data_IF_319968943241
#
_entry.id   IF_319968943241
#
_cell.length_a   1.000
_cell.length_b   1.000
_cell.length_c   1.000
_cell.angle_alpha   90.00
_cell.angle_beta   90.00
_cell.angle_gamma   90.00
#
_symmetry.space_group_name_H-M   'P 1'
#
loop_
_entity.id
_entity.type
_entity.pdbx_description
1 polymer ?
#
# COMPACT_ATOMS: atom_id res chain seq x y z
N UNK A 1 14.44 0.21 3.95
CA UNK A 1 13.55 1.46 4.24
C UNK A 1 12.52 0.63 4.25
N UNK A 2 11.32 1.50 5.71
CA UNK A 2 10.10 1.10 5.52
C UNK A 2 9.42 1.86 5.63
N UNK A 3 7.94 1.62 5.80
CA UNK A 3 6.71 2.38 5.91
C UNK A 3 6.72 3.71 7.47
N UNK A 4 7.13 3.16 8.36
CA UNK A 4 7.48 3.78 9.45
C UNK A 4 8.80 5.38 9.33
N UNK A 5 9.80 4.52 8.70
CA UNK A 5 11.27 5.27 8.36
C UNK A 5 10.73 5.91 7.16
N UNK A 6 9.66 5.81 6.22
CA UNK A 6 9.48 6.63 4.85
C UNK A 6 8.16 7.74 5.68
N UNK A 7 7.35 7.30 6.48
CA UNK A 7 6.61 8.33 7.01
C UNK A 7 7.36 9.62 8.04
N UNK A 8 8.38 9.26 8.71
CA UNK A 8 9.82 9.87 9.56
C UNK A 8 10.21 11.10 8.45
N UNK A 9 10.91 10.14 6.96
CA UNK A 9 11.53 10.85 6.01
C UNK A 9 10.75 11.65 5.38
N UNK A 10 9.54 11.42 4.85
CA UNK A 10 8.56 12.40 4.41
C UNK A 10 7.76 13.86 4.98
N UNK A 11 7.63 13.50 6.40
CA UNK A 11 7.48 14.62 7.18
C UNK A 11 9.03 15.66 7.72
N UNK A 12 9.97 14.80 7.64
CA UNK A 12 11.17 15.85 7.59
C UNK A 12 11.64 16.49 6.51
N UNK A 13 11.62 16.16 5.54
CA UNK A 13 11.57 16.41 4.06
C UNK A 13 10.56 17.73 4.02
N UNK A 14 9.21 17.34 4.09
CA UNK A 14 7.82 18.60 3.93
C UNK A 14 8.38 19.82 4.91
N UNK A 15 8.70 19.27 6.38
CA UNK A 15 8.87 20.87 7.22
C UNK A 15 10.26 21.75 6.47
N UNK A 16 11.45 20.82 6.17
CA UNK A 16 12.58 21.63 5.66
C UNK A 16 12.35 22.51 4.21
N UNK A 17 11.42 21.81 3.57
CA UNK A 17 11.23 22.39 2.36
C UNK A 17 10.89 23.34 2.29
N UNK A 18 9.69 23.33 3.47
CA UNK A 18 8.84 24.72 3.60
C UNK A 18 9.31 25.66 4.34
N UNK A 19 10.72 25.57 5.03
CA UNK A 19 11.26 26.44 5.86
C UNK A 19 12.37 27.20 4.76
N UNK A 20 13.13 26.46 3.74
CA UNK A 20 14.14 26.61 3.09
C UNK A 20 13.41 27.71 1.38
N UNK A 21 12.16 27.25 1.52
CA UNK A 21 11.32 27.93 0.51
C UNK A 21 10.31 28.79 0.70
N UNK A 22 9.37 28.63 2.30
CA UNK A 22 8.64 29.74 2.57
C UNK A 22 7.57 29.21 2.22
N UNK A 23 6.63 29.32 3.09
CA UNK A 23 5.24 28.26 3.44
C UNK A 23 4.12 28.58 2.28
N UNK A 24 4.00 29.39 0.97
CA UNK A 24 3.17 29.78 -0.10
C UNK A 24 3.92 28.99 -1.11
N UNK A 25 5.03 28.40 -1.08
CA UNK A 25 5.59 27.82 -2.32
C UNK A 25 4.90 26.29 -2.79
N UNK A 26 4.77 26.41 -3.88
CA UNK A 26 4.06 24.85 -4.67
C UNK A 26 5.42 24.04 -5.27
N UNK A 27 5.21 23.02 -4.14
CA UNK A 27 6.25 21.92 -3.30
C UNK A 27 5.70 20.90 -4.25
N UNK A 28 6.63 20.20 -5.76
CA UNK A 28 6.29 18.79 -5.43
C UNK A 28 7.28 18.14 -5.58
N UNK A 29 6.86 16.62 -5.27
CA UNK A 29 7.29 15.44 -5.01
C UNK A 29 7.56 14.72 -5.64
N UNK A 30 8.24 13.94 -6.05
CA UNK A 30 8.61 12.83 -7.01
C UNK A 30 9.23 12.01 -6.98
N UNK A 31 8.66 10.80 -6.59
CA UNK A 31 9.18 9.66 -6.00
C UNK A 31 8.53 8.22 -6.95
N UNK A 32 9.41 7.30 -6.74
CA UNK A 32 8.80 5.81 -7.45
C UNK A 32 7.65 5.46 -6.60
N UNK A 33 7.07 4.25 -7.35
CA UNK A 33 5.97 4.04 -6.46
C UNK A 33 6.39 2.58 -6.08
N UNK A 34 7.41 2.57 -4.48
CA UNK A 34 7.51 1.54 -4.23
C UNK A 34 6.45 1.14 -3.14
N UNK A 35 6.73 -0.14 -2.86
CA UNK A 35 5.58 -0.86 -1.52
C UNK A 35 4.81 -0.09 -0.65
N UNK A 36 6.53 0.70 -0.02
CA UNK A 36 5.86 1.40 1.04
C UNK A 36 5.92 2.83 1.11
N UNK A 37 5.65 3.14 0.16
CA UNK A 37 5.20 4.60 -0.28
C UNK A 37 3.52 4.67 0.00
N UNK A 38 2.80 3.79 -0.13
CA UNK A 38 1.54 3.33 -0.25
C UNK A 38 1.21 2.44 0.81
N UNK A 39 0.18 3.10 1.67
CA UNK A 39 -0.75 2.76 2.68
C UNK A 39 -2.42 1.46 1.99
N UNK A 40 -1.94 0.58 2.46
CA UNK A 40 -3.20 -0.49 2.13
C UNK A 40 -4.31 -0.65 2.66
N UNK A 41 -5.12 -0.28 1.90
CA UNK A 41 -6.92 0.09 2.52
C UNK A 41 -7.15 -1.27 2.83
N UNK A 42 -8.14 -1.44 3.70
CA UNK A 42 -8.73 -2.52 4.49
C UNK A 42 -9.09 -3.41 3.14
N UNK A 43 -9.38 -2.54 1.55
CA UNK A 43 -9.58 -3.32 0.41
C UNK A 43 -8.52 -4.24 -0.43
N UNK A 44 -7.53 -3.21 -0.27
CA UNK A 44 -6.00 -3.37 -1.02
C UNK A 44 -5.19 -4.50 -0.08
N UNK A 45 -5.65 -4.74 1.32
CA UNK A 45 -4.86 -5.63 1.77
C UNK A 45 -4.58 -6.99 1.32
N UNK A 46 -3.83 -7.26 1.12
CA UNK A 46 -3.59 -8.73 0.68
C UNK A 46 -4.31 -10.17 1.31
N UNK A 47 -5.08 -11.23 1.12
CA UNK A 47 -5.95 -12.45 1.33
C UNK A 47 -4.93 -12.86 2.36
N UNK A 48 -5.37 -12.66 3.37
CA UNK A 48 -4.51 -13.70 4.78
C UNK A 48 -4.43 -15.14 5.03
N UNK A 49 -4.14 -15.71 5.60
CA UNK A 49 -3.59 -17.32 5.58
C UNK A 49 -4.65 -17.77 6.65
N UNK A 50 -5.42 -16.26 7.68
CA UNK A 50 -5.96 -16.98 8.63
C UNK A 50 -7.94 -16.52 8.07
N UNK A 51 -7.75 -16.25 6.71
CA UNK A 51 -9.52 -15.94 6.50
C UNK A 51 -10.05 -17.48 5.65
N UNK A 52 -10.79 -17.58 5.47
CA UNK A 52 -11.70 -18.49 4.97
C UNK A 52 -11.68 -18.73 3.68
N UNK A 53 -11.64 -20.05 2.89
CA UNK A 53 -11.27 -20.58 1.83
C UNK A 53 -12.28 -19.69 0.91
N UNK A 54 -13.15 -19.27 1.20
CA UNK A 54 -14.79 -18.39 0.51
C UNK A 54 -14.06 -17.12 0.18
N UNK A 55 -14.06 -16.55 1.77
CA UNK A 55 -13.63 -15.11 1.90
C UNK A 55 -11.71 -15.06 1.06
N UNK A 56 -11.12 -16.00 1.15
CA UNK A 56 -9.80 -15.42 0.13
C UNK A 56 -10.23 -15.49 -1.91
N UNK A 57 -11.63 -16.47 -1.84
CA UNK A 57 -11.81 -16.79 -3.29
C UNK A 57 -13.04 -15.38 -3.71
N UNK A 58 -13.53 -14.52 -2.47
CA UNK A 58 -14.19 -13.67 -3.03
C UNK A 58 -13.04 -12.29 -3.00
N UNK A 59 -12.38 -12.33 -2.43
CA UNK A 59 -11.25 -10.83 -2.55
C UNK A 59 -10.52 -11.18 -3.76
N UNK A 60 -10.13 -12.41 -4.10
CA UNK A 60 -9.39 -12.63 -5.48
C UNK A 60 -10.33 -11.96 -6.60
N UNK A 61 -11.53 -12.54 -6.65
CA UNK A 61 -13.09 -12.12 -7.84
C UNK A 61 -12.75 -10.75 -7.89
N UNK A 62 -12.68 -10.00 -6.21
CA UNK A 62 -12.84 -7.93 -6.52
C UNK A 62 -12.06 -7.84 -6.84
N UNK A 63 -10.66 -8.69 -6.92
CA UNK A 63 -9.31 -7.80 -7.60
C UNK A 63 -8.72 -8.72 -8.84
N UNK A 64 -9.98 -9.05 -9.42
CA UNK A 64 -9.84 -9.83 -10.97
C UNK A 64 -8.29 -11.09 -11.03
N UNK A 65 -7.99 -11.59 -9.82
CA UNK A 65 -6.89 -12.20 -9.78
C UNK A 65 -7.36 -13.66 -10.22
N UNK A 66 -7.10 -14.42 -11.53
CA UNK A 66 -7.68 -15.79 -11.78
C UNK A 66 -6.90 -16.73 -10.74
N UNK A 67 -7.92 -17.74 -10.51
CA UNK A 67 -7.84 -19.10 -10.01
C UNK A 67 -8.74 -20.03 -10.05
N UNK A 68 -8.36 -21.24 -10.06
CA UNK A 68 -9.28 -22.67 -10.09
C UNK A 68 -10.39 -22.44 -9.37
N UNK A 69 -11.65 -22.47 -9.36
CA UNK A 69 -12.48 -23.36 -7.99
C UNK A 69 -12.10 -24.53 -7.16
N UNK A 70 -11.39 -25.31 -7.71
CA UNK A 70 -10.94 -26.59 -7.16
C UNK A 70 -9.76 -26.63 -6.35
N UNK A 71 -8.99 -25.15 -6.25
CA UNK A 71 -8.01 -25.27 -5.63
C UNK A 71 -8.17 -25.09 -4.09
N UNK A 72 -7.54 -25.83 -3.61
CA UNK A 72 -7.71 -26.18 -1.68
C UNK A 72 -7.25 -24.70 -1.24
N UNK A 73 -7.62 -24.50 0.22
CA UNK A 73 -6.90 -23.42 0.51
C UNK A 73 -5.47 -22.79 1.09
N UNK A 74 -4.88 -23.61 0.53
CA UNK A 74 -3.13 -23.64 0.64
C UNK A 74 -2.95 -23.54 -0.73
N UNK A 75 -3.53 -23.83 -2.04
CA UNK A 75 -2.68 -23.55 -2.81
C UNK A 75 -3.73 -21.99 -3.36
N UNK A 76 -4.82 -21.48 -2.56
CA UNK A 76 -5.30 -19.75 -3.06
C UNK A 76 -4.61 -19.19 -1.72
#
# INVERSE_FOLDING_TARGET
MDSEHFIKWIKSTSFRLRDEHGPNDRICIIIDNATWHSELTDDTKPAKRAWRKSEIQQWLIRHRIHFDPIMTKAEL
#
